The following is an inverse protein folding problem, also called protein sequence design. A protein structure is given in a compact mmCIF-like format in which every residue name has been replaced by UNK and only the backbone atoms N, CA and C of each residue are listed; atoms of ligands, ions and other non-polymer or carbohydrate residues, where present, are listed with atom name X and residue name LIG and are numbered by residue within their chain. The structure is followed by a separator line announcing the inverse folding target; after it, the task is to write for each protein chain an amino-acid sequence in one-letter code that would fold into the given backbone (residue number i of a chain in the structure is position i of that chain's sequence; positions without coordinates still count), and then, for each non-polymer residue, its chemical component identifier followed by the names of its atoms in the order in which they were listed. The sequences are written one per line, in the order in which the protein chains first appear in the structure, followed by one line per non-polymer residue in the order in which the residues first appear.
data_IF_909942550848
#
_entry.id   IF_909942550848
#
_cell.length_a   1.000
_cell.length_b   1.000
_cell.length_c   1.000
_cell.angle_alpha   90.00
_cell.angle_beta   90.00
_cell.angle_gamma   90.00
#
_symmetry.space_group_name_H-M   'P 1'
#
loop_
_entity.id
_entity.type
_entity.pdbx_description
1 polymer ?
#
# COMPACT_ATOMS: atom_id res chain seq x y z
N UNK A 1 -55.50 37.90 9.13
CA UNK A 1 -54.66 37.82 8.12
C UNK A 1 -53.08 38.13 8.53
N UNK A 2 -52.32 38.17 9.88
CA UNK A 2 -51.45 38.47 10.89
C UNK A 2 -50.47 37.67 11.06
N UNK A 3 -50.85 36.14 11.38
CA UNK A 3 -49.73 35.50 11.64
C UNK A 3 -48.63 34.46 11.07
N UNK A 4 -49.30 34.75 9.65
CA UNK A 4 -48.69 34.06 8.57
C UNK A 4 -47.30 34.88 8.35
N UNK A 5 -47.36 35.89 8.17
CA UNK A 5 -45.86 36.39 8.44
C UNK A 5 -44.93 36.43 8.97
N UNK A 6 -44.98 35.71 10.23
CA UNK A 6 -43.99 35.53 11.24
C UNK A 6 -42.88 34.44 11.45
N UNK A 7 -43.44 33.38 10.31
CA UNK A 7 -42.99 32.19 10.28
C UNK A 7 -41.75 32.32 8.97
N UNK A 8 -41.91 33.03 7.83
CA UNK A 8 -40.58 33.18 6.90
C UNK A 8 -39.47 34.17 7.48
N UNK A 9 -39.75 34.49 8.47
CA UNK A 9 -38.64 35.81 8.80
C UNK A 9 -37.91 34.80 9.45
N UNK A 10 -38.72 33.76 10.22
CA UNK A 10 -37.47 32.81 11.41
C UNK A 10 -36.69 31.87 10.63
N UNK A 11 -37.25 31.52 9.36
CA UNK A 11 -36.45 30.59 8.42
C UNK A 11 -35.53 30.79 7.83
N UNK A 12 -35.25 32.89 7.89
CA UNK A 12 -34.13 33.37 7.03
C UNK A 12 -32.82 33.68 8.14
N UNK A 13 -32.99 33.19 9.00
CA UNK A 13 -31.91 33.16 10.33
C UNK A 13 -31.31 31.99 10.59
N UNK A 14 -31.30 30.96 9.97
CA UNK A 14 -30.15 29.68 10.24
C UNK A 14 -29.06 30.46 9.78
N UNK A 15 -28.28 30.18 10.71
CA UNK A 15 -26.53 30.56 9.72
C UNK A 15 -26.54 28.92 8.74
N UNK A 16 -26.29 29.05 8.08
CA UNK A 16 -25.75 28.67 6.99
C UNK A 16 -23.98 28.36 7.14
N UNK A 17 -23.92 27.50 8.55
CA UNK A 17 -22.76 27.18 8.73
C UNK A 17 -22.31 25.86 8.15
N UNK A 18 -22.48 26.14 6.41
CA UNK A 18 -21.98 25.02 5.28
C UNK A 18 -20.54 25.52 5.98
N UNK A 19 -20.22 24.53 6.83
CA UNK A 19 -18.74 24.52 6.68
C UNK A 19 -18.03 23.29 5.90
N UNK A 20 -17.60 23.90 5.01
CA UNK A 20 -17.04 23.07 3.94
C UNK A 20 -16.16 22.95 4.90
N UNK A 21 -15.94 21.72 5.62
CA UNK A 21 -14.09 21.39 5.49
C UNK A 21 -13.35 21.84 4.72
N UNK A 22 -12.43 22.82 5.12
CA UNK A 22 -11.01 22.70 4.01
C UNK A 22 -10.73 21.55 4.93
N UNK A 23 -10.48 20.26 3.61
CA UNK A 23 -9.52 19.20 4.09
C UNK A 23 -8.45 19.43 4.19
N UNK A 24 -8.32 19.48 5.20
CA UNK A 24 -6.95 19.22 5.83
C UNK A 24 -5.66 18.52 5.61
N UNK A 25 -4.16 18.56 5.79
CA UNK A 25 -3.80 17.37 5.29
C UNK A 25 -4.14 16.43 6.16
N UNK A 26 -4.15 15.16 5.23
CA UNK A 26 -5.67 14.05 5.93
C UNK A 26 -4.58 12.58 5.22
N UNK A 27 -4.45 11.19 5.41
CA UNK A 27 -4.01 10.29 5.23
C UNK A 27 -5.47 9.23 5.52
N UNK A 28 -5.45 8.38 4.50
CA UNK A 28 -6.85 7.34 4.56
C UNK A 28 -5.72 6.07 3.87
N UNK A 29 -5.98 5.14 4.31
CA UNK A 29 -5.28 3.63 4.27
C UNK A 29 -6.45 2.54 4.08
N UNK A 30 -6.63 1.42 3.13
CA UNK A 30 -7.43 0.46 2.85
C UNK A 30 -7.60 -0.10 4.29
N UNK A 31 -8.86 -0.56 4.78
CA UNK A 31 -9.21 -1.03 6.12
C UNK A 31 -8.00 -2.55 6.24
N UNK A 32 -7.94 -3.07 5.36
CA UNK A 32 -7.58 -4.57 4.96
C UNK A 32 -6.15 -4.37 3.93
N UNK A 33 -5.17 -4.31 4.80
CA UNK A 33 -3.41 -4.09 4.03
C UNK A 33 -3.61 -5.90 4.15
N UNK A 34 -2.80 -6.03 2.51
CA UNK A 34 -2.31 -7.47 2.16
C UNK A 34 -0.76 -6.96 1.51
N UNK A 35 -0.20 -7.73 2.54
CA UNK A 35 1.47 -8.21 1.96
C UNK A 35 1.71 -8.64 0.74
N UNK A 36 2.22 -7.72 0.09
CA UNK A 36 2.69 -8.61 -1.57
C UNK A 36 1.23 -7.80 -1.88
N UNK A 37 0.16 -7.62 -2.17
CA UNK A 37 -0.68 -6.74 -2.90
C UNK A 37 -0.55 -5.57 -3.29
N UNK A 38 -1.72 -5.10 -3.98
CA UNK A 38 -1.54 -3.64 -5.02
C UNK A 38 -2.49 -2.71 -4.07
N UNK A 39 -2.10 -2.57 -2.59
CA UNK A 39 -2.68 -1.55 -1.86
C UNK A 39 -2.08 -0.12 -1.95
N UNK A 40 -3.04 0.63 -1.70
CA UNK A 40 -2.87 2.32 -2.00
C UNK A 40 -3.60 3.16 -1.37
N UNK A 41 -2.27 4.24 -0.58
CA UNK A 41 -2.61 4.73 0.83
C UNK A 41 -3.06 6.18 -0.44
N UNK A 42 -4.08 6.68 0.12
CA UNK A 42 -4.78 8.20 -0.51
C UNK A 42 -4.21 9.30 0.45
N UNK A 43 -3.42 9.96 -0.03
CA UNK A 43 -2.86 11.20 1.04
C UNK A 43 -4.43 12.58 -0.02
N UNK A 44 -4.47 13.56 1.11
CA UNK A 44 -4.82 14.66 0.69
C UNK A 44 -4.08 16.11 1.14
N UNK A 45 -3.29 16.44 -0.05
CA UNK A 45 -1.84 17.64 0.14
C UNK A 45 -3.23 18.92 0.25
N UNK A 46 -3.21 19.37 1.19
CA UNK A 46 -3.95 21.11 1.15
C UNK A 46 -2.87 21.51 -0.20
N UNK A 47 -1.67 21.87 -0.10
CA UNK A 47 -0.45 22.42 -0.98
C UNK A 47 0.40 21.29 -1.41
N UNK A 48 1.02 21.89 -2.42
CA UNK A 48 2.21 21.08 -2.60
C UNK A 48 3.49 20.79 -2.04
N UNK A 49 4.41 19.74 -1.89
CA UNK A 49 5.49 19.59 -0.83
C UNK A 49 6.08 18.59 -0.76
N UNK A 50 6.72 17.92 -0.08
CA UNK A 50 7.80 16.87 -0.11
C UNK A 50 6.92 16.24 1.29
N UNK A 51 6.29 14.71 0.47
CA UNK A 51 5.59 13.59 1.22
C UNK A 51 6.50 13.07 2.14
N UNK A 52 6.84 12.55 3.36
CA UNK A 52 7.24 11.30 3.59
C UNK A 52 5.98 10.79 4.55
N UNK A 53 6.18 9.12 4.27
CA UNK A 53 5.19 7.88 5.32
C UNK A 53 6.22 7.31 5.69
N UNK A 54 5.61 6.43 6.86
CA UNK A 54 6.31 5.83 8.04
C UNK A 54 5.04 5.00 8.30
N UNK A 55 5.34 3.80 8.69
CA UNK A 55 4.51 2.88 9.67
C UNK A 55 5.27 2.43 10.70
N UNK A 56 4.77 2.07 11.66
CA UNK A 56 4.82 1.33 12.93
C UNK A 56 4.04 0.22 13.06
N UNK A 57 4.40 -0.96 13.62
CA UNK A 57 4.17 -1.98 14.10
C UNK A 57 4.93 -2.95 15.43
N UNK A 58 4.38 -3.21 16.31
CA UNK A 58 5.27 -4.32 16.97
C UNK A 58 6.09 -3.50 17.37
N UNK A 59 6.61 -2.51 18.00
CA UNK A 59 7.46 -1.69 18.55
C UNK A 59 8.33 -1.14 16.97
N UNK A 60 7.94 -1.83 15.93
CA UNK A 60 9.18 -1.36 14.80
C UNK A 60 8.85 -0.36 14.21
N UNK A 61 9.79 0.68 13.37
CA UNK A 61 9.14 1.65 12.12
C UNK A 61 9.98 1.47 10.99
N UNK A 62 9.43 1.35 10.09
CA UNK A 62 9.87 1.76 8.07
C UNK A 62 9.24 2.60 7.39
N UNK A 63 9.84 3.20 6.58
CA UNK A 63 9.90 4.02 5.68
C UNK A 63 8.83 3.45 4.58
N UNK A 64 7.82 3.93 4.07
CA UNK A 64 7.16 3.69 3.21
C UNK A 64 7.21 4.39 1.64
N UNK A 65 7.57 5.79 2.13
CA UNK A 65 8.36 6.69 1.24
C UNK A 65 8.90 7.94 1.91
N UNK A 66 10.10 8.60 1.11
CA UNK A 66 10.72 9.35 1.76
C UNK A 66 10.77 10.64 1.11
N UNK A 67 10.64 11.89 1.36
CA UNK A 67 10.68 13.07 0.34
C UNK A 67 10.17 13.12 -1.15
N UNK A 68 8.55 12.64 -1.03
CA UNK A 68 8.27 12.47 -2.52
C UNK A 68 7.41 13.70 -3.01
N UNK A 69 8.10 14.24 -3.96
CA UNK A 69 6.87 15.50 -4.25
C UNK A 69 5.40 14.86 -4.28
N UNK A 70 4.78 15.85 -4.11
CA UNK A 70 2.97 15.77 -3.97
C UNK A 70 2.38 16.90 -4.76
N UNK A 71 1.72 16.81 -5.58
CA UNK A 71 0.62 17.83 -5.47
C UNK A 71 -0.26 18.42 -4.93
N UNK A 72 -1.15 19.31 -4.69
CA UNK A 72 -2.11 20.00 -4.12
C UNK A 72 -3.48 19.28 -4.88
N UNK A 73 -4.30 18.64 -3.54
CA UNK A 73 -5.20 17.82 -3.78
C UNK A 73 -4.65 16.38 -3.45
N UNK A 74 -5.79 15.31 -3.99
CA UNK A 74 -5.58 13.61 -3.85
C UNK A 74 -3.99 13.62 -4.44
N UNK A 75 -3.40 12.37 -3.93
CA UNK A 75 -2.22 11.95 -4.14
C UNK A 75 -2.50 10.24 -4.12
N UNK A 76 -2.16 9.55 -4.83
CA UNK A 76 -2.02 8.13 -4.86
C UNK A 76 -0.62 7.49 -4.44
N UNK A 77 -0.48 6.53 -3.17
CA UNK A 77 0.52 6.32 -3.26
C UNK A 77 0.83 4.50 -2.96
N UNK A 78 1.04 3.78 -4.05
CA UNK A 78 1.10 2.31 -3.84
C UNK A 78 2.10 2.02 -2.57
N UNK A 79 1.42 0.73 -1.91
CA UNK A 79 2.60 0.03 -1.17
C UNK A 79 2.10 -1.21 -0.99
N UNK A 80 3.40 -2.12 -1.08
CA UNK A 80 2.94 -3.78 -1.07
C UNK A 80 2.64 -4.00 0.20
N UNK A 81 2.37 -3.42 1.35
CA UNK A 81 2.31 -3.15 3.05
C UNK A 81 4.17 -4.85 3.63
N UNK A 82 5.23 -4.17 2.64
CA UNK A 82 6.03 -4.61 3.15
C UNK A 82 7.19 -4.04 4.22
N UNK A 83 7.96 -4.55 5.32
CA UNK A 83 8.72 -4.24 5.87
C UNK A 83 10.23 -3.94 5.17
N UNK A 84 10.81 -3.26 5.23
CA UNK A 84 12.43 -3.58 5.39
C UNK A 84 13.16 -4.71 4.71
N UNK A 85 13.80 -4.88 3.78
CA UNK A 85 13.74 -6.31 2.98
C UNK A 85 13.27 -7.09 2.22
N UNK A 86 11.88 -6.31 2.01
CA UNK A 86 10.77 -6.77 1.67
C UNK A 86 10.19 -8.28 1.93
N UNK A 87 10.28 -8.20 3.31
CA UNK A 87 9.32 -9.14 4.15
C UNK A 87 8.33 -8.73 4.52
N UNK A 88 7.03 -9.24 4.32
CA UNK A 88 5.83 -9.08 4.74
C UNK A 88 5.67 -8.27 6.31
N UNK A 89 4.83 -7.31 6.19
CA UNK A 89 4.18 -6.96 7.92
C UNK A 89 3.37 -7.46 8.62
N UNK A 90 3.73 -7.97 10.22
CA UNK A 90 2.82 -8.86 10.79
C UNK A 90 1.71 -8.45 10.27
N UNK A 91 0.89 -9.78 10.68
CA UNK A 91 -0.64 -9.66 10.93
C UNK A 91 -1.23 -9.34 11.94
N UNK A 92 -2.21 -8.19 12.24
CA UNK A 92 -2.61 -7.22 13.08
C UNK A 92 -2.50 -5.63 12.69
N UNK A 93 -2.65 -4.89 13.86
CA UNK A 93 -2.72 -3.58 13.58
C UNK A 93 -1.39 -2.61 13.28
N UNK A 94 -1.64 -1.85 12.25
CA UNK A 94 -0.55 -0.95 11.57
C UNK A 94 -0.53 0.46 11.82
N UNK A 95 -0.09 1.26 12.60
CA UNK A 95 -0.03 2.54 12.82
C UNK A 95 0.48 3.51 11.30
N UNK A 96 -0.08 4.12 9.88
CA UNK A 96 0.68 4.78 8.93
C UNK A 96 0.66 6.50 9.38
N UNK A 97 2.26 7.37 9.52
CA UNK A 97 1.77 8.55 9.55
C UNK A 97 2.36 9.14 8.46
N UNK A 98 1.94 10.05 8.36
CA UNK A 98 2.16 11.17 6.57
C UNK A 98 3.06 12.45 7.41
N UNK A 99 3.96 12.68 6.74
CA UNK A 99 5.07 13.74 7.24
C UNK A 99 4.41 15.25 6.03
N UNK A 100 3.99 16.09 5.64
CA UNK A 100 4.07 16.94 4.35
C UNK A 100 4.37 18.28 4.86
N UNK A 101 5.57 18.61 4.51
CA UNK A 101 5.99 20.01 5.15
C UNK A 101 6.45 20.62 6.62
N UNK A 102 5.96 19.29 7.51
CA UNK A 102 6.22 19.14 9.16
C UNK A 102 4.96 19.10 9.51
N UNK A 103 3.64 19.37 8.84
CA UNK A 103 2.36 18.66 9.23
C UNK A 103 2.43 17.32 9.04
N UNK A 104 1.38 17.15 10.06
CA UNK A 104 1.56 15.01 10.49
C UNK A 104 -0.11 14.85 10.28
N UNK A 105 -0.41 13.84 10.09
CA UNK A 105 -1.69 13.00 9.28
C UNK A 105 -1.40 11.48 9.74
N UNK A 106 -2.03 10.96 10.96
CA UNK A 106 -1.73 9.16 11.33
C UNK A 106 -3.58 8.49 10.99
N UNK A 107 -3.16 7.54 10.63
CA UNK A 107 -4.43 6.54 10.40
C UNK A 107 -3.57 4.76 10.80
N UNK A 108 -4.98 4.15 11.05
CA UNK A 108 -4.72 2.95 11.33
C UNK A 108 -4.95 1.87 10.21
N UNK A 109 -4.98 0.92 10.06
CA UNK A 109 -5.10 -0.69 8.95
C UNK A 109 -4.69 -1.47 9.78
N UNK A 110 -5.69 -2.32 9.33
CA UNK A 110 -5.21 -4.16 9.71
C UNK A 110 -4.50 -4.40 8.37
N UNK A 111 -3.38 -5.38 8.95
CA UNK A 111 -2.49 -6.02 7.99
C UNK A 111 -2.99 -7.63 8.32
N UNK A 112 -3.37 -8.30 7.05
CA UNK A 112 -3.96 -9.57 7.37
C UNK A 112 -3.19 -10.07 6.31
N UNK A 113 -3.49 -12.00 5.98
CA UNK A 113 -2.72 -12.59 4.97
C UNK A 113 -1.78 -12.09 4.00
N UNK A 114 -0.59 -12.31 3.71
CA UNK A 114 -0.52 -11.82 2.74
C UNK A 114 -0.59 -12.93 1.46
N UNK A 115 -0.97 -12.16 0.17
CA UNK A 115 -1.00 -13.09 -1.05
C UNK A 115 0.12 -13.87 -1.29
N UNK A 116 0.00 -15.31 -2.27
CA UNK A 116 0.99 -16.28 -2.33
C UNK A 116 2.10 -14.85 -3.21
N UNK A 117 2.89 -15.08 -3.06
CA UNK A 117 4.31 -14.62 -3.76
C UNK A 117 5.75 -15.34 -3.38
N UNK A 118 6.89 -15.54 -4.20
CA UNK A 118 7.82 -15.76 -4.36
C UNK A 118 8.93 -15.09 -3.65
N UNK A 119 8.99 -16.03 -2.69
CA UNK A 119 10.40 -14.96 -1.52
C UNK A 119 11.67 -15.17 -2.21
N UNK A 120 12.31 -16.06 -3.12
CA UNK A 120 13.59 -16.17 -3.46
C UNK A 120 13.52 -17.87 -4.52
N UNK A 121 14.30 -17.40 -5.65
CA UNK A 121 14.39 -18.55 -6.29
C UNK A 121 16.40 -18.55 -6.58
N UNK A 122 16.58 -19.47 -5.96
CA UNK A 122 18.06 -20.09 -5.74
C UNK A 122 18.54 -21.19 -7.03
N UNK A 123 19.37 -20.42 -7.89
CA UNK A 123 19.78 -21.71 -8.75
C UNK A 123 20.67 -22.37 -8.10
N UNK A 124 20.67 -24.09 -8.37
CA UNK A 124 20.71 -24.88 -7.66
C UNK A 124 21.96 -25.29 -9.11
N UNK A 125 23.54 -25.19 -8.72
CA UNK A 125 24.06 -26.01 -9.74
C UNK A 125 24.87 -27.17 -9.08
N UNK A 126 24.03 -28.13 -9.21
CA UNK A 126 24.92 -29.31 -8.86
C UNK A 126 26.21 -29.57 -10.11
N UNK A 127 26.93 -29.48 -9.83
CA UNK A 127 28.40 -29.79 -10.84
C UNK A 127 28.10 -31.07 -11.74
N UNK A 128 27.33 -31.60 -12.30
CA UNK A 128 27.30 -32.92 -12.56
C UNK A 128 27.81 -32.68 -14.24
N UNK A 129 29.21 -33.08 -13.64
CA UNK A 129 30.62 -33.80 -14.93
C UNK A 129 30.41 -32.36 -15.99
N UNK A 130 31.72 -32.16 -16.57
CA UNK A 130 32.21 -31.73 -17.66
C UNK A 130 31.43 -32.60 -18.94
N UNK A 131 30.31 -31.50 -19.98
CA UNK A 131 29.45 -32.84 -20.82
C UNK A 131 27.98 -32.67 -20.70
N UNK A 132 27.30 -32.21 -20.03
CA UNK A 132 26.01 -31.80 -19.62
C UNK A 132 25.91 -30.52 -19.69
N UNK A 133 24.98 -30.00 -20.69
CA UNK A 133 23.84 -28.83 -20.26
C UNK A 133 23.33 -28.41 -19.14
N UNK A 134 23.73 -27.28 -18.78
CA UNK A 134 23.08 -27.03 -17.33
C UNK A 134 21.63 -27.01 -17.18
N UNK A 135 22.14 -28.24 -15.81
CA UNK A 135 20.65 -28.69 -14.87
C UNK A 135 20.69 -27.45 -13.83
N UNK A 136 19.24 -26.86 -14.33
CA UNK A 136 19.07 -26.15 -12.97
C UNK A 136 17.93 -26.56 -12.41
N UNK A 137 18.63 -26.36 -10.91
CA UNK A 137 17.41 -26.75 -9.84
C UNK A 137 16.86 -25.24 -9.44
N UNK A 138 15.42 -24.99 -9.61
CA UNK A 138 15.02 -24.16 -8.72
C UNK A 138 14.22 -24.31 -7.49
N UNK A 139 14.29 -24.04 -6.43
CA UNK A 139 13.72 -24.17 -4.63
C UNK A 139 12.97 -22.86 -4.88
N UNK A 140 11.71 -22.95 -4.51
CA UNK A 140 10.45 -22.26 -4.14
C UNK A 140 9.95 -22.60 -2.61
N UNK A 141 9.47 -21.54 -2.10
CA UNK A 141 8.45 -21.72 -0.99
C UNK A 141 7.63 -20.32 -1.20
N UNK A 142 6.53 -21.16 -0.99
CA UNK A 142 4.85 -20.20 -0.57
C UNK A 142 5.12 -19.71 0.57
N UNK A 143 4.68 -18.47 0.62
CA UNK A 143 4.26 -17.95 2.04
C UNK A 143 3.23 -18.44 3.06
N UNK A 144 1.82 -18.97 2.11
CA UNK A 144 0.79 -19.26 2.61
C UNK A 144 0.10 -20.59 1.35
N UNK A 145 -0.87 -21.18 1.60
CA UNK A 145 -1.12 -22.37 0.99
C UNK A 145 -1.70 -21.83 -0.63
N UNK A 146 -1.49 -22.18 -1.85
CA UNK A 146 -1.57 -22.03 -3.09
C UNK A 146 -1.12 -22.82 -3.97
N UNK A 147 -1.50 -22.69 -5.19
CA UNK A 147 -1.12 -22.92 -6.43
C UNK A 147 0.19 -21.71 -6.97
N UNK A 148 1.18 -22.61 -7.51
CA UNK A 148 2.74 -22.10 -8.03
C UNK A 148 3.00 -22.60 -9.52
N UNK A 149 2.80 -21.63 -10.14
CA UNK A 149 2.58 -21.99 -11.61
C UNK A 149 4.42 -21.65 -12.10
N UNK A 150 5.32 -22.66 -12.07
CA UNK A 150 6.73 -22.32 -12.97
C UNK A 150 6.56 -22.09 -14.32
N UNK A 151 7.34 -21.00 -14.54
CA UNK A 151 7.17 -20.90 -16.22
C UNK A 151 8.91 -21.27 -17.07
N UNK A 152 9.17 -21.74 -17.25
CA UNK A 152 10.53 -21.65 -18.52
C UNK A 152 9.90 -21.32 -19.60
N UNK A 153 10.75 -19.91 -20.09
CA UNK A 153 10.44 -19.17 -21.32
C UNK A 153 12.06 -19.05 -21.95
N UNK A 154 11.52 -18.86 -23.18
CA UNK A 154 13.23 -18.65 -23.82
C UNK A 154 13.13 -17.50 -23.85
N UNK A 155 14.56 -16.37 -24.38
CA UNK A 155 15.12 -15.04 -24.48
C UNK A 155 13.90 -14.00 -25.30
N UNK A 156 13.00 -14.37 -25.72
CA UNK A 156 11.85 -13.65 -26.30
C UNK A 156 10.76 -14.16 -25.68
N UNK A 157 10.88 -14.23 -24.50
CA UNK A 157 9.77 -14.42 -23.39
C UNK A 157 8.66 -15.68 -23.97
N UNK A 158 9.12 -16.64 -24.84
CA UNK A 158 7.95 -17.40 -25.56
C UNK A 158 7.83 -18.62 -24.28
N UNK A 159 6.62 -18.91 -23.82
CA UNK A 159 6.72 -20.36 -23.16
C UNK A 159 7.47 -21.87 -23.77
N UNK A 160 8.31 -22.45 -23.03
CA UNK A 160 8.88 -23.79 -23.68
C UNK A 160 8.03 -24.85 -22.78
N UNK A 161 7.90 -24.30 -21.15
CA UNK A 161 7.28 -25.85 -20.58
C UNK A 161 6.67 -25.03 -19.30
N UNK A 162 5.87 -25.08 -18.80
CA UNK A 162 5.07 -24.81 -17.55
C UNK A 162 4.61 -26.12 -16.80
N UNK A 163 4.84 -25.83 -15.34
CA UNK A 163 4.68 -26.81 -14.19
C UNK A 163 3.76 -26.06 -12.85
N UNK A 164 2.64 -26.87 -12.59
CA UNK A 164 1.99 -26.30 -11.53
C UNK A 164 1.66 -27.28 -10.26
#
# INVERSE_FOLDING_TARGET
MRTTCLLLVLCLLLPLNAMGEEQGFHITAPQRLRPYGDNQLTVHAPIAGELTITYAQDGRTGTVVSGMAVEAGQNTIPWAALAAHGEPLSTGAVTINASLNGQQATVEARVVSPVPAVQFAVASSDTIYAGNAQDFHVWHQLSAPGLLRVQLVDKQGQELRSWS
#
